data_IF_715608419217
#
_entry.id   IF_715608419217
#
_cell.length_a   1.000
_cell.length_b   1.000
_cell.length_c   1.000
_cell.angle_alpha   90.00
_cell.angle_beta   90.00
_cell.angle_gamma   90.00
#
_symmetry.space_group_name_H-M   'P 1'
#
loop_
_entity.id
_entity.type
_entity.pdbx_description
1 polymer ?
#
# COMPACT_ATOMS: atom_id res chain seq x y z
N UNK A 1 19.04 -19.13 16.12
CA UNK A 1 19.70 -17.89 16.15
C UNK A 1 18.77 -16.66 15.59
N UNK A 2 19.00 -15.24 16.29
CA UNK A 2 18.23 -13.94 15.65
C UNK A 2 19.09 -12.96 15.38
N UNK A 3 19.94 -13.18 14.58
CA UNK A 3 20.90 -11.60 14.17
C UNK A 3 20.06 -10.80 13.59
N UNK A 4 20.29 -9.71 13.59
CA UNK A 4 19.39 -8.53 13.53
C UNK A 4 20.23 -8.09 12.15
N UNK A 5 19.16 -8.54 10.70
CA UNK A 5 19.53 -8.20 9.50
C UNK A 5 19.69 -6.47 9.14
N UNK A 6 21.05 -6.04 9.16
CA UNK A 6 20.94 -4.72 8.24
C UNK A 6 20.89 -4.44 7.08
N UNK A 7 19.98 -3.97 6.18
CA UNK A 7 20.26 -3.37 4.58
C UNK A 7 20.98 -2.38 4.65
N UNK A 8 21.12 -2.02 3.29
CA UNK A 8 21.35 -0.57 3.25
C UNK A 8 19.96 -0.33 3.58
N UNK A 9 20.03 1.19 3.16
CA UNK A 9 18.37 2.04 3.42
C UNK A 9 18.41 2.11 4.88
N UNK A 10 18.79 0.85 5.96
CA UNK A 10 18.75 1.48 7.56
C UNK A 10 19.97 1.55 7.98
N UNK A 11 21.13 1.91 6.94
CA UNK A 11 22.37 2.37 7.62
C UNK A 11 22.52 3.75 6.98
N UNK A 12 23.71 4.72 7.40
CA UNK A 12 24.17 5.84 7.37
C UNK A 12 24.09 5.61 5.87
N UNK A 13 24.61 6.92 4.93
CA UNK A 13 25.00 7.07 3.83
C UNK A 13 26.92 6.94 3.52
N UNK A 14 27.56 7.31 5.02
CA UNK A 14 28.30 7.49 5.42
C UNK A 14 29.50 6.29 5.66
N UNK A 15 28.23 4.97 5.93
CA UNK A 15 28.97 3.29 6.14
C UNK A 15 28.50 2.92 4.93
N UNK A 16 27.63 3.20 3.77
CA UNK A 16 27.36 2.17 3.01
C UNK A 16 28.55 3.03 1.36
N UNK A 17 28.76 3.93 1.51
CA UNK A 17 30.46 4.76 0.75
C UNK A 17 31.52 3.69 0.86
N UNK A 18 31.44 3.18 2.08
CA UNK A 18 32.74 2.41 2.85
C UNK A 18 32.81 1.04 2.50
N UNK A 19 31.08 0.29 2.59
CA UNK A 19 31.12 -1.26 2.91
C UNK A 19 29.88 -2.07 2.28
N UNK A 20 29.17 -1.21 1.16
CA UNK A 20 28.30 -2.03 0.59
C UNK A 20 28.71 -1.14 -1.01
N UNK A 21 28.55 -2.74 -1.94
CA UNK A 21 28.34 -1.81 -3.63
C UNK A 21 27.52 -1.58 -4.36
N UNK A 22 28.12 -0.70 -4.98
CA UNK A 22 26.97 0.33 -5.88
C UNK A 22 25.90 -0.56 -6.57
N UNK A 23 25.71 -1.80 -6.53
CA UNK A 23 25.31 -2.60 -7.65
C UNK A 23 24.25 -2.87 -6.14
N UNK A 24 24.55 -3.67 -5.32
CA UNK A 24 23.75 -3.79 -4.15
C UNK A 24 22.41 -2.67 -3.51
N UNK A 25 23.56 -1.20 -3.51
CA UNK A 25 22.41 -0.39 -2.94
C UNK A 25 21.34 -0.05 -4.24
N UNK A 26 21.58 -0.01 -5.64
CA UNK A 26 20.78 0.04 -6.69
C UNK A 26 19.65 -0.81 -7.06
N UNK A 27 20.13 -2.30 -6.75
CA UNK A 27 19.43 -3.35 -6.56
C UNK A 27 18.40 -3.57 -5.18
N UNK A 28 18.34 -2.60 -4.44
CA UNK A 28 17.68 -2.24 -2.87
C UNK A 28 17.08 -1.18 -3.22
N UNK A 29 17.31 -0.28 -4.21
CA UNK A 29 16.60 0.43 -4.21
C UNK A 29 15.74 0.38 -5.65
N UNK A 30 15.69 -0.29 -6.55
CA UNK A 30 14.77 -0.97 -7.13
C UNK A 30 13.55 -1.79 -6.69
N UNK A 31 13.90 -2.77 -5.82
CA UNK A 31 13.24 -3.24 -5.14
C UNK A 31 12.21 -2.85 -3.53
N UNK A 32 12.47 -1.77 -3.27
CA UNK A 32 12.38 -1.23 -2.51
C UNK A 32 10.97 0.27 -3.18
N UNK A 33 11.49 0.83 -4.81
CA UNK A 33 10.30 0.65 -5.94
C UNK A 33 9.23 -0.03 -5.99
N UNK A 34 9.82 -0.99 -6.37
CA UNK A 34 8.70 -2.27 -6.66
C UNK A 34 7.59 -2.67 -5.04
N UNK A 35 8.33 -3.10 -4.03
CA UNK A 35 7.61 -2.85 -2.92
C UNK A 35 6.89 -1.30 -2.58
N UNK A 36 7.01 -0.60 -2.80
CA UNK A 36 5.90 0.91 -2.88
C UNK A 36 5.09 0.97 -3.67
N UNK A 37 5.19 0.63 -4.81
CA UNK A 37 4.10 0.40 -6.02
C UNK A 37 3.54 -0.61 -5.72
N UNK A 38 3.51 -2.02 -5.30
CA UNK A 38 2.67 -3.32 -4.75
C UNK A 38 1.94 -3.05 -3.37
N UNK A 39 2.68 -2.14 -2.53
CA UNK A 39 1.91 -1.92 -1.37
C UNK A 39 0.55 -0.61 -1.36
N UNK A 40 1.17 0.01 -2.62
CA UNK A 40 -0.22 1.25 -3.00
C UNK A 40 -1.36 0.40 -3.50
N UNK A 41 -1.04 -0.40 -4.43
CA UNK A 41 -2.08 -1.45 -5.31
C UNK A 41 -2.75 -2.09 -4.07
N UNK A 42 -2.08 -2.90 -3.26
CA UNK A 42 -2.66 -3.22 -1.73
C UNK A 42 -3.71 -2.16 -1.57
N UNK A 43 -3.26 -1.06 -0.93
CA UNK A 43 -3.98 -0.11 -0.56
C UNK A 43 -5.18 0.01 -1.26
N UNK A 44 -5.54 0.33 -2.34
CA UNK A 44 -6.54 0.71 -3.07
C UNK A 44 -7.10 -0.46 -3.43
N UNK A 45 -6.84 -1.77 -3.48
CA UNK A 45 -7.59 -3.20 -3.23
C UNK A 45 -8.33 -3.31 -2.21
N UNK A 46 -7.90 -2.99 -0.91
CA UNK A 46 -8.35 -3.47 -0.15
C UNK A 46 -9.12 -1.91 0.78
N UNK A 47 -9.34 -1.14 0.42
CA UNK A 47 -10.19 0.33 -0.31
C UNK A 47 -11.49 -0.01 -1.13
N UNK A 48 -11.45 -0.48 -2.09
CA UNK A 48 -12.32 -0.92 -2.88
C UNK A 48 -13.13 -2.56 -2.28
N UNK A 49 -12.45 -3.23 -1.88
CA UNK A 49 -12.59 -4.55 -1.28
C UNK A 49 -13.71 -4.41 0.26
N UNK A 50 -13.22 -3.23 0.65
CA UNK A 50 -14.36 -2.54 1.96
C UNK A 50 -15.38 -1.94 1.75
N UNK A 51 -15.38 -1.05 0.32
CA UNK A 51 -16.67 0.11 -0.39
C UNK A 51 -17.34 -1.76 -0.72
N UNK A 52 -17.36 -2.80 -1.27
CA UNK A 52 -18.08 -3.46 -1.79
C UNK A 52 -18.68 -4.60 -0.62
N UNK A 53 -17.87 -4.98 0.39
CA UNK A 53 -17.92 -5.44 1.21
C UNK A 53 -19.67 -4.68 2.54
N UNK A 54 -18.77 -3.51 2.41
CA UNK A 54 -20.15 -2.64 3.00
C UNK A 54 -20.90 -2.38 2.55
N UNK A 55 -21.15 -2.35 1.18
CA UNK A 55 -22.29 -2.54 0.25
C UNK A 55 -23.50 -4.17 0.58
N UNK A 56 -22.28 -5.20 0.27
CA UNK A 56 -23.07 -6.28 0.23
C UNK A 56 -23.72 -6.38 1.71
N UNK A 57 -23.09 -5.78 3.07
CA UNK A 57 -23.13 -6.02 3.90
C UNK A 57 -24.92 -5.58 4.46
N UNK A 58 -24.84 -3.74 3.81
CA UNK A 58 -26.49 -3.77 3.93
C UNK A 58 -27.32 -4.15 3.12
N UNK A 59 -26.79 -4.63 1.98
CA UNK A 59 -27.79 -4.77 0.72
C UNK A 59 -28.96 -6.59 1.42
N UNK A 60 -27.82 -7.67 1.87
CA UNK A 60 -28.24 -8.89 1.82
C UNK A 60 -28.12 -9.98 2.73
N UNK A 61 -27.31 -8.55 4.56
CA UNK A 61 -26.98 -9.55 5.68
C UNK A 61 -28.47 -9.18 6.62
N UNK A 62 -29.11 -9.91 6.47
CA UNK A 62 -29.75 -9.93 7.45
C UNK A 62 -29.86 -10.70 8.87
N UNK A 63 -30.36 -10.26 9.91
CA UNK A 63 -30.03 -11.38 11.31
C UNK A 63 -28.25 -11.14 11.90
N UNK A 64 -28.21 -11.43 13.25
CA UNK A 64 -27.33 -11.08 14.24
C UNK A 64 -26.01 -11.65 13.76
N UNK A 65 -26.23 -13.05 13.84
CA UNK A 65 -24.97 -14.18 13.15
C UNK A 65 -24.44 -13.88 12.08
N UNK A 66 -24.96 -13.74 11.25
CA UNK A 66 -24.58 -12.92 9.18
C UNK A 66 -23.53 -11.73 9.68
N UNK A 67 -23.95 -10.80 10.26
CA UNK A 67 -23.89 -9.20 10.76
C UNK A 67 -22.57 -9.80 11.67
N UNK A 68 -22.10 -10.12 12.43
CA UNK A 68 -21.24 -10.36 13.42
C UNK A 68 -20.28 -10.73 12.16
N UNK A 69 -20.23 -12.14 11.43
CA UNK A 69 -19.41 -12.54 10.60
C UNK A 69 -19.10 -11.44 9.84
N UNK A 70 -19.63 -10.43 9.14
CA UNK A 70 -19.48 -9.10 8.35
C UNK A 70 -18.73 -8.42 8.52
N UNK A 71 -19.08 -7.95 9.98
CA UNK A 71 -18.17 -6.97 11.00
C UNK A 71 -16.99 -7.72 11.43
N UNK A 72 -16.99 -8.95 11.33
CA UNK A 72 -15.29 -9.33 11.27
C UNK A 72 -14.26 -9.84 10.14
N UNK A 73 -15.08 -9.60 8.76
CA UNK A 73 -14.60 -10.13 7.77
C UNK A 73 -14.15 -7.99 7.28
N UNK A 74 -15.05 -7.02 7.70
CA UNK A 74 -14.56 -5.65 7.11
C UNK A 74 -13.33 -5.16 8.42
N UNK A 75 -13.30 -5.66 10.02
CA UNK A 75 -12.43 -5.06 10.51
C UNK A 75 -11.01 -6.33 9.89
N UNK A 76 -11.00 -7.22 9.28
CA UNK A 76 -9.93 -8.13 9.00
C UNK A 76 -9.03 -7.25 7.90
N UNK A 77 -10.09 -6.55 6.82
CA UNK A 77 -9.88 -5.77 5.65
C UNK A 77 -9.40 -4.44 6.55
N UNK A 78 -9.74 -3.58 7.43
CA UNK A 78 -9.31 -2.46 7.84
C UNK A 78 -7.56 -2.83 8.66
N UNK A 79 -7.68 -4.04 9.12
CA UNK A 79 -6.45 -4.53 9.59
C UNK A 79 -5.23 -4.85 8.47
N UNK A 80 -5.67 -4.88 7.63
CA UNK A 80 -4.92 -5.83 5.78
C UNK A 80 -4.75 -3.98 5.08
N UNK A 81 -5.68 -3.13 5.27
CA UNK A 81 -5.56 -1.36 5.00
C UNK A 81 -4.06 -0.88 5.88
N UNK A 82 -4.45 -0.85 6.84
CA UNK A 82 -3.59 -0.71 8.04
C UNK A 82 -2.03 -1.22 8.07
N UNK A 83 -1.96 -2.19 7.27
CA UNK A 83 -0.61 -2.91 7.46
C UNK A 83 -0.36 -2.54 5.95
N UNK A 84 -0.78 -2.45 5.23
CA UNK A 84 -0.47 -1.83 3.32
C UNK A 84 0.53 -0.81 3.68
N UNK A 85 -0.53 0.67 4.47
CA UNK A 85 -0.02 1.74 4.61
C UNK A 85 1.11 1.63 5.11
N UNK A 86 1.52 1.04 6.46
CA UNK A 86 2.76 1.08 7.13
C UNK A 86 3.87 0.28 5.93
N UNK A 87 3.71 -0.47 5.26
CA UNK A 87 4.60 -1.25 4.52
C UNK A 87 4.78 0.06 3.58
N UNK A 88 4.11 0.80 3.10
CA UNK A 88 4.55 1.61 1.75
C UNK A 88 4.66 3.06 2.39
N UNK A 89 4.72 3.22 3.29
CA UNK A 89 5.66 4.12 4.45
C UNK A 89 6.79 3.97 4.48
N UNK A 90 6.87 2.85 5.08
CA UNK A 90 8.35 2.31 5.37
C UNK A 90 9.40 1.76 4.41
N UNK A 91 8.82 1.05 2.89
CA UNK A 91 9.23 1.07 1.69
C UNK A 91 9.69 2.45 1.15
N UNK A 92 8.63 3.24 1.17
CA UNK A 92 8.84 4.88 0.74
C UNK A 92 9.93 5.31 1.17
N UNK A 93 9.71 5.45 2.75
CA UNK A 93 11.50 6.07 3.72
C UNK A 93 12.78 5.28 3.39
N UNK A 94 12.66 4.42 2.81
CA UNK A 94 13.30 3.40 2.60
C UNK A 94 14.22 3.78 1.30
N UNK A 95 13.54 4.06 -0.18
CA UNK A 95 13.81 4.61 -1.12
C UNK A 95 14.41 5.33 -0.86
N UNK A 96 13.76 6.95 0.11
CA UNK A 96 14.30 8.05 -0.01
C UNK A 96 15.63 8.43 0.69
N UNK A 97 16.03 7.19 1.63
CA UNK A 97 17.36 7.39 2.11
C UNK A 97 18.62 6.54 0.93
N UNK A 98 17.79 5.92 -0.10
CA UNK A 98 18.64 5.34 -1.31
C UNK A 98 18.96 6.45 -2.19
N UNK A 99 17.77 7.08 -2.95
CA UNK A 99 17.53 7.19 -3.88
C UNK A 99 17.79 8.99 -3.96
N UNK A 100 17.40 9.51 -2.84
CA UNK A 100 17.13 11.02 -2.48
C UNK A 100 15.83 11.99 -3.31
N UNK A 101 15.14 12.82 -2.61
CA UNK A 101 14.51 13.60 -3.42
C UNK A 101 14.65 13.64 -5.26
N UNK A 102 13.63 13.20 -5.72
CA UNK A 102 13.70 12.95 -7.08
C UNK A 102 11.94 13.50 -7.96
N UNK A 103 12.22 13.23 -8.80
CA UNK A 103 11.08 13.53 -9.60
C UNK A 103 9.95 12.36 -9.13
N UNK A 104 10.40 11.11 -8.69
CA UNK A 104 9.67 10.18 -7.93
C UNK A 104 8.91 10.23 -7.09
N UNK A 105 8.79 11.28 -6.25
CA UNK A 105 7.78 11.84 -5.21
C UNK A 105 6.92 12.31 -6.03
N UNK A 106 6.70 12.77 -6.99
CA UNK A 106 5.32 13.53 -7.68
C UNK A 106 4.69 12.25 -7.97
N UNK A 107 5.24 10.92 -8.19
CA UNK A 107 4.45 9.92 -8.29
C UNK A 107 3.84 8.99 -6.73
N UNK A 108 4.99 9.12 -6.05
CA UNK A 108 4.63 8.34 -4.84
C UNK A 108 4.58 9.36 -3.67
N UNK A 109 3.80 9.70 -3.72
CA UNK A 109 3.59 10.87 -2.96
C UNK A 109 3.44 10.33 -1.33
N UNK A 110 3.56 11.31 -0.12
CA UNK A 110 3.36 11.02 1.02
C UNK A 110 2.21 10.86 1.70
N UNK A 111 1.19 9.90 1.57
CA UNK A 111 0.34 9.18 1.61
C UNK A 111 -0.55 9.51 3.09
N UNK A 112 -1.38 10.63 3.26
CA UNK A 112 -2.11 10.94 4.30
C UNK A 112 -3.22 10.65 4.80
N UNK A 113 -3.21 10.22 6.15
CA UNK A 113 -4.93 9.11 6.65
C UNK A 113 -6.23 10.17 5.85
N UNK A 114 -6.10 10.81 5.39
CA UNK A 114 -6.84 11.87 4.68
C UNK A 114 -6.94 10.94 3.06
N UNK A 115 -6.09 10.31 2.58
CA UNK A 115 -6.61 10.11 1.40
C UNK A 115 -7.04 8.24 1.80
N UNK A 116 -6.16 7.77 3.13
CA UNK A 116 -7.37 6.78 2.79
C UNK A 116 -8.49 6.59 3.52
N UNK A 117 -9.25 7.30 2.78
CA UNK A 117 -10.89 6.94 2.65
C UNK A 117 -11.71 5.71 1.72
N UNK A 118 -12.71 5.40 2.29
CA UNK A 118 -13.30 4.26 1.58
C UNK A 118 -13.94 5.43 0.09
N UNK A 119 -13.72 4.65 -0.97
CA UNK A 119 -14.42 5.12 -2.20
C UNK A 119 -15.77 5.51 -1.77
N UNK A 120 -15.74 7.09 -2.39
CA UNK A 120 -17.34 7.34 -2.07
C UNK A 120 -18.32 6.87 -3.67
N UNK A 121 -19.32 6.59 -3.35
CA UNK A 121 -20.58 6.44 -4.35
C UNK A 121 -20.08 7.27 -5.35
N UNK A 122 -19.60 8.04 -5.82
CA UNK A 122 -19.12 9.07 -6.53
C UNK A 122 -18.05 8.25 -7.82
N UNK A 123 -16.81 8.17 -6.59
CA UNK A 123 -15.46 7.39 -7.05
C UNK A 123 -15.29 6.18 -7.54
N UNK A 124 -16.26 5.34 -7.00
CA UNK A 124 -16.46 3.69 -7.33
C UNK A 124 -17.30 3.68 -8.55
N UNK A 125 -18.22 4.82 -9.18
CA UNK A 125 -18.93 4.39 -10.38
C UNK A 125 -17.79 4.47 -11.35
N UNK A 126 -16.84 5.79 -10.88
CA UNK A 126 -15.42 6.70 -11.76
C UNK A 126 -14.75 5.41 -12.29
N UNK A 127 -14.35 4.83 -10.89
CA UNK A 127 -13.24 3.34 -11.48
C UNK A 127 -14.30 2.42 -12.59
N UNK A 128 -15.39 1.91 -12.32
CA UNK A 128 -15.75 0.74 -12.64
C UNK A 128 -16.25 1.29 -14.53
N UNK A 129 -16.06 2.46 -14.61
CA UNK A 129 -16.01 2.94 -16.23
C UNK A 129 -14.81 2.56 -16.69
N UNK A 130 -13.55 3.41 -15.73
CA UNK A 130 -12.33 3.12 -16.33
C UNK A 130 -11.35 1.99 -16.51
N UNK A 131 -12.26 1.17 -15.50
CA UNK A 131 -12.01 -0.47 -15.43
C UNK A 131 -12.57 -1.08 -16.78
N UNK A 132 -13.95 -1.50 -16.88
CA UNK A 132 -14.49 -1.42 -17.94
C UNK A 132 -14.11 -0.89 -19.51
N UNK A 133 -13.65 0.47 -20.10
CA UNK A 133 -12.70 0.77 -21.28
C UNK A 133 -11.41 0.44 -20.94
N UNK A 134 -10.99 0.08 -19.63
CA UNK A 134 -9.52 -1.09 -20.02
C UNK A 134 -9.85 -2.24 -20.10
N UNK A 135 -10.77 -3.26 -20.21
CA UNK A 135 -11.00 -4.19 -20.84
C UNK A 135 -11.54 -4.79 -22.26
N UNK A 136 -11.99 -3.55 -22.43
CA UNK A 136 -12.57 -2.94 -23.98
C UNK A 136 -11.36 -2.69 -25.13
N UNK A 137 -10.19 -2.87 -24.73
CA UNK A 137 -8.92 -2.16 -25.41
C UNK A 137 -8.44 -3.36 -25.70
#
# INVERSE_FOLDING_TARGET
ENARLYLPSDLSMIVWSRGCSSTLVSLEAWLCHAKTVDALHNVWNYLRMRTYLSQFKIKNITGQVANTRACSMLSWVESKIASSVSRYHRSRAAYMTLQGPSQWEKVLQVLKPEDVQGLNKSNLKEMEWMEGERSVK
#
